data_IF_379657480957
#
_entry.id   IF_379657480957
#
_cell.length_a   1.000
_cell.length_b   1.000
_cell.length_c   1.000
_cell.angle_alpha   90.00
_cell.angle_beta   90.00
_cell.angle_gamma   90.00
#
_symmetry.space_group_name_H-M   'P 1'
#
loop_
_entity.id
_entity.type
_entity.pdbx_description
1 polymer ?
#
# COMPACT_ATOMS: atom_id res chain seq x y z
N UNK A 1 -7.40 10.11 11.03
CA UNK A 1 -6.29 10.20 9.85
C UNK A 1 -6.46 10.23 8.78
N UNK A 2 -6.23 11.12 7.52
CA UNK A 2 -6.61 10.70 6.10
C UNK A 2 -4.98 10.62 5.40
N UNK A 3 -5.19 8.94 5.35
CA UNK A 3 -3.96 8.77 4.32
C UNK A 3 -4.07 8.80 2.69
N UNK A 4 -3.45 9.28 2.36
CA UNK A 4 -3.49 8.85 0.58
C UNK A 4 -2.65 8.15 0.07
N UNK A 5 -3.74 7.40 -0.14
CA UNK A 5 -3.02 5.49 -1.33
C UNK A 5 -3.23 6.17 -2.66
N UNK A 6 -1.70 5.81 -3.21
CA UNK A 6 -1.55 5.64 -4.07
C UNK A 6 -1.37 4.53 -5.27
N UNK A 7 -1.52 4.62 -6.20
CA UNK A 7 -1.86 3.17 -6.65
C UNK A 7 -1.19 3.10 -8.51
N UNK A 8 -0.71 2.49 -8.72
CA UNK A 8 0.14 2.16 -9.69
C UNK A 8 0.17 0.28 -11.02
N UNK A 9 -0.15 0.55 -11.84
CA UNK A 9 -0.32 -0.84 -11.89
C UNK A 9 1.15 -0.82 -12.78
N UNK A 10 2.30 -1.96 -12.57
CA UNK A 10 3.41 -1.96 -13.52
C UNK A 10 3.70 -2.53 -14.41
N UNK A 11 4.23 -2.60 -15.21
CA UNK A 11 4.37 -3.33 -16.86
C UNK A 11 4.50 -4.89 -17.10
N UNK A 12 4.18 -5.36 -15.61
CA UNK A 12 4.18 -6.73 -15.92
C UNK A 12 2.59 -7.47 -15.24
N UNK A 13 1.86 -6.45 -15.42
CA UNK A 13 0.67 -6.65 -15.06
C UNK A 13 -0.31 -6.62 -12.88
N UNK A 14 1.07 -6.09 -12.35
CA UNK A 14 0.89 -6.35 -10.87
C UNK A 14 0.50 -4.94 -10.52
N UNK A 15 0.04 -4.80 -9.47
CA UNK A 15 -0.73 -3.25 -8.43
C UNK A 15 0.60 -3.44 -7.67
N UNK A 16 1.00 -1.67 -7.73
CA UNK A 16 1.61 -1.10 -6.82
C UNK A 16 0.34 -0.68 -5.75
N UNK A 17 0.35 -0.49 -4.44
CA UNK A 17 -0.42 0.67 -3.94
C UNK A 17 0.92 0.76 -2.53
N UNK A 18 0.95 2.34 -2.19
CA UNK A 18 1.87 3.22 -1.55
C UNK A 18 1.18 4.19 -0.71
N UNK A 19 1.36 4.98 0.73
CA UNK A 19 1.03 5.47 1.20
C UNK A 19 2.07 6.17 1.51
N UNK A 20 2.05 7.67 0.87
CA UNK A 20 3.44 8.39 1.27
C UNK A 20 3.96 8.87 1.89
N UNK A 21 2.81 9.56 3.09
CA UNK A 21 2.61 9.98 4.42
C UNK A 21 3.84 8.80 5.30
N UNK A 22 4.09 7.78 4.83
CA UNK A 22 4.38 7.01 6.03
C UNK A 22 5.63 6.06 5.14
N UNK A 23 6.55 6.88 5.43
CA UNK A 23 7.90 5.67 4.78
C UNK A 23 7.66 4.57 4.69
N UNK A 24 8.19 4.06 3.60
CA UNK A 24 8.27 2.06 3.63
C UNK A 24 7.36 1.36 3.64
N UNK A 25 6.01 2.43 3.27
CA UNK A 25 4.69 1.46 3.53
C UNK A 25 4.60 1.54 2.04
N UNK A 26 4.59 -0.08 0.99
CA UNK A 26 4.02 -0.02 0.02
C UNK A 26 4.21 -1.77 -0.10
N UNK A 27 2.80 -1.90 -1.08
CA UNK A 27 2.41 -3.31 -1.44
C UNK A 27 2.17 -3.62 -3.27
N UNK A 28 2.67 -4.64 -3.35
CA UNK A 28 2.14 -4.89 -4.26
C UNK A 28 0.89 -6.05 -4.10
N UNK A 29 0.31 -6.22 -5.59
CA UNK A 29 -1.05 -7.04 -5.30
C UNK A 29 -1.15 -7.91 -6.99
N UNK A 30 -2.25 -8.56 -7.56
CA UNK A 30 -2.58 -8.80 -8.47
C UNK A 30 -3.42 -8.36 -9.16
N UNK A 31 -4.33 -7.45 -8.01
CA UNK A 31 -5.34 -6.35 -8.23
C UNK A 31 -4.80 -5.14 -7.77
N UNK A 32 -5.78 -3.78 -7.88
CA UNK A 32 -5.41 -2.80 -7.37
C UNK A 32 -6.22 -3.13 -6.08
N UNK A 33 -7.13 -3.70 -5.82
CA UNK A 33 -7.74 -3.70 -4.47
C UNK A 33 -6.67 -4.97 -3.16
N UNK A 34 -6.38 -5.64 -3.70
CA UNK A 34 -5.27 -6.47 -3.07
C UNK A 34 -3.94 -5.76 -3.02
N UNK A 35 -3.25 -4.71 -3.58
CA UNK A 35 -2.43 -4.50 -3.12
C UNK A 35 -2.79 -3.16 -2.72
N UNK A 36 -4.00 -2.25 -2.38
CA UNK A 36 -4.53 -1.75 -1.37
C UNK A 36 -4.30 -2.33 -0.05
N UNK A 37 -5.35 -3.46 -0.08
CA UNK A 37 -5.44 -4.22 0.91
C UNK A 37 -4.26 -4.40 2.10
N UNK A 38 -3.36 -5.28 0.95
CA UNK A 38 -1.60 -5.52 2.10
C UNK A 38 -1.20 -3.89 2.27
N UNK A 39 -1.66 -2.72 1.71
CA UNK A 39 -0.43 -1.53 2.09
C UNK A 39 -1.25 -1.12 3.30
N UNK A 40 -2.70 -1.24 3.19
CA UNK A 40 -3.33 -0.87 4.87
C UNK A 40 -3.08 -1.98 5.80
N UNK A 41 -2.45 -3.18 5.23
CA UNK A 41 -2.56 -4.07 6.55
C UNK A 41 -0.96 -3.34 7.19
N UNK A 42 -0.06 -3.28 6.40
CA UNK A 42 1.18 -2.67 6.50
C UNK A 42 0.92 -1.46 7.40
N UNK A 43 0.09 -0.53 7.23
CA UNK A 43 0.19 0.85 7.99
C UNK A 43 -0.61 0.34 9.20
N UNK A 44 -1.59 -0.22 9.55
CA UNK A 44 -1.56 -1.44 11.20
C UNK A 44 -0.65 -1.71 11.77
N UNK A 45 0.40 -2.56 11.14
CA UNK A 45 1.58 -2.91 12.06
C UNK A 45 2.54 -2.02 12.32
N UNK A 46 2.73 -1.12 11.21
CA UNK A 46 3.68 0.32 11.75
C UNK A 46 3.04 1.22 13.04
N UNK A 47 1.64 1.17 12.77
CA UNK A 47 0.63 1.39 14.16
C UNK A 47 0.75 0.90 15.63
N UNK A 48 1.05 -0.10 15.81
CA UNK A 48 0.90 -1.24 16.52
C UNK A 48 2.46 -0.96 17.46
N UNK A 49 3.42 -0.99 16.34
CA UNK A 49 4.89 -0.95 16.38
C UNK A 49 5.55 0.15 17.53
N UNK A 50 4.37 1.18 17.33
CA UNK A 50 4.95 2.71 17.87
C UNK A 50 4.75 2.41 19.35
#
# INVERSE_FOLDING_TARGET
MNLAVETEQESDGRWLAEIPQIPGVMAYGANRQEAIARAEALVLRVLAER
#
